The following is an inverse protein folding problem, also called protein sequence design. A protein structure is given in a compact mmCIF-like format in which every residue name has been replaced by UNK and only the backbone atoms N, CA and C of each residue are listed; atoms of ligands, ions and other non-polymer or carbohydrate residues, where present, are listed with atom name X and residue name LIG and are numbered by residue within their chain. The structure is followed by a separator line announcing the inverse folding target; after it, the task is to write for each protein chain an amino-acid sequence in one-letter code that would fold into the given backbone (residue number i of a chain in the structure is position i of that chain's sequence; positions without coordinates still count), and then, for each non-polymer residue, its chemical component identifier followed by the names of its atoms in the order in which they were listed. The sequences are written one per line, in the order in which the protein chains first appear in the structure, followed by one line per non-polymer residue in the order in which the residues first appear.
data_IF_430967092197
#
_entry.id   IF_430967092197
#
_cell.length_a   1.000
_cell.length_b   1.000
_cell.length_c   1.000
_cell.angle_alpha   90.00
_cell.angle_beta   90.00
_cell.angle_gamma   90.00
#
_symmetry.space_group_name_H-M   'P 1'
#
loop_
_entity.id
_entity.type
_entity.pdbx_description
1 polymer ?
2 non-polymer ?
3 non-polymer ?
4 non-polymer ?
5 non-polymer ?
6 water ?
#
# COMPACT_ATOMS: atom_id res chain seq x y z
N UNK A 23 -16.00 29.58 -10.25
CA UNK A 23 -14.74 28.89 -10.37
C UNK A 23 -14.84 27.38 -10.29
N UNK A 24 -13.70 26.70 -10.25
CA UNK A 24 -13.66 25.25 -10.17
C UNK A 24 -13.23 24.80 -8.78
N UNK A 25 -13.98 23.91 -8.13
CA UNK A 25 -13.60 23.47 -6.79
C UNK A 25 -12.36 22.60 -6.82
N UNK A 26 -11.61 22.65 -5.72
CA UNK A 26 -10.40 21.85 -5.54
C UNK A 26 -10.79 20.61 -4.75
N UNK A 27 -10.87 19.47 -5.43
CA UNK A 27 -11.34 18.23 -4.82
C UNK A 27 -10.19 17.48 -4.17
N UNK A 28 -10.33 17.17 -2.89
CA UNK A 28 -9.34 16.41 -2.13
C UNK A 28 -9.98 15.13 -1.65
N UNK A 29 -9.33 14.00 -1.95
CA UNK A 29 -9.79 12.70 -1.48
C UNK A 29 -8.97 12.24 -0.30
N UNK A 30 -9.66 11.74 0.72
CA UNK A 30 -9.04 11.30 1.97
C UNK A 30 -9.50 9.88 2.23
N UNK A 31 -8.54 8.95 2.32
CA UNK A 31 -8.87 7.56 2.61
C UNK A 31 -8.07 7.11 3.82
N UNK A 32 -8.25 5.86 4.19
CA UNK A 32 -7.66 5.30 5.39
C UNK A 32 -8.61 4.29 6.01
N UNK A 33 -8.06 3.44 6.87
CA UNK A 33 -8.83 2.39 7.49
C UNK A 33 -9.88 2.94 8.43
N UNK A 34 -10.66 2.00 8.98
CA UNK A 34 -11.73 2.38 9.89
C UNK A 34 -11.16 3.05 11.14
N UNK A 35 -11.81 4.15 11.54
CA UNK A 35 -11.42 4.91 12.74
C UNK A 35 -9.96 5.37 12.70
N UNK A 36 -9.43 5.60 11.50
CA UNK A 36 -8.05 6.07 11.37
C UNK A 36 -7.92 7.57 11.59
N UNK A 37 -9.04 8.30 11.63
CA UNK A 37 -9.01 9.74 11.79
C UNK A 37 -9.23 10.53 10.52
N UNK A 38 -9.88 9.95 9.51
CA UNK A 38 -10.08 10.64 8.25
C UNK A 38 -10.88 11.92 8.44
N UNK A 39 -12.00 11.85 9.16
CA UNK A 39 -12.83 13.03 9.35
C UNK A 39 -12.13 14.05 10.25
N UNK A 40 -11.38 13.58 11.25
CA UNK A 40 -10.60 14.48 12.09
C UNK A 40 -9.53 15.21 11.30
N UNK A 41 -8.95 14.55 10.29
CA UNK A 41 -7.93 15.20 9.47
C UNK A 41 -8.56 16.24 8.56
N UNK A 42 -9.76 15.95 8.03
CA UNK A 42 -10.47 16.94 7.22
C UNK A 42 -10.88 18.15 8.04
N UNK A 43 -11.41 17.92 9.25
CA UNK A 43 -11.75 19.04 10.13
C UNK A 43 -10.54 19.89 10.44
N UNK A 44 -9.40 19.26 10.72
CA UNK A 44 -8.18 20.03 10.98
C UNK A 44 -7.74 20.81 9.75
N UNK A 45 -7.93 20.26 8.56
CA UNK A 45 -7.53 20.96 7.35
C UNK A 45 -8.37 22.22 7.15
N UNK A 46 -9.69 22.09 7.30
CA UNK A 46 -10.58 23.25 7.17
C UNK A 46 -10.23 24.30 8.23
N UNK A 47 -10.00 23.86 9.45
CA UNK A 47 -9.73 24.79 10.55
C UNK A 47 -8.43 25.55 10.32
N UNK A 48 -7.38 24.86 9.87
CA UNK A 48 -6.12 25.52 9.58
C UNK A 48 -6.15 26.31 8.28
N UNK A 49 -7.08 25.99 7.38
CA UNK A 49 -7.22 26.79 6.17
C UNK A 49 -7.65 28.22 6.50
N UNK A 50 -8.52 28.37 7.49
CA UNK A 50 -9.00 29.68 7.91
C UNK A 50 -8.03 30.48 8.77
N UNK A 51 -6.93 29.87 9.22
CA UNK A 51 -5.96 30.59 10.03
C UNK A 51 -5.06 31.46 9.17
N UNK A 52 -4.63 30.94 8.01
CA UNK A 52 -3.70 31.64 7.12
C UNK A 52 -2.43 32.05 7.85
N UNK A 57 -10.23 36.46 0.09
CA UNK A 57 -11.00 36.33 1.32
C UNK A 57 -11.01 34.90 1.83
N UNK A 58 -12.05 34.54 2.57
CA UNK A 58 -12.16 33.20 3.11
C UNK A 58 -12.46 32.19 2.00
N UNK A 59 -11.90 31.00 2.16
CA UNK A 59 -12.18 29.90 1.23
C UNK A 59 -13.33 29.07 1.78
N UNK A 60 -14.36 28.88 0.96
CA UNK A 60 -15.47 28.01 1.34
C UNK A 60 -15.04 26.55 1.20
N UNK A 61 -15.22 25.76 2.26
CA UNK A 61 -14.81 24.37 2.27
C UNK A 61 -15.96 23.52 2.78
N UNK A 62 -16.18 22.36 2.16
CA UNK A 62 -17.18 21.40 2.59
C UNK A 62 -16.56 20.01 2.62
N UNK A 63 -16.98 19.20 3.59
CA UNK A 63 -16.49 17.84 3.78
C UNK A 63 -17.61 16.88 3.48
N UNK A 64 -17.38 15.96 2.55
CA UNK A 64 -18.32 14.90 2.22
C UNK A 64 -17.78 13.55 2.70
N UNK A 65 -18.71 12.64 3.01
CA UNK A 65 -18.37 11.32 3.55
C UNK A 65 -18.90 10.23 2.63
N UNK A 66 -18.05 9.24 2.34
CA UNK A 66 -18.48 8.11 1.52
C UNK A 66 -19.62 7.34 2.17
N UNK A 67 -19.68 7.36 3.51
CA UNK A 67 -20.74 6.67 4.24
C UNK A 67 -22.13 7.17 3.86
N UNK A 68 -22.24 8.39 3.33
CA UNK A 68 -23.53 8.91 2.89
C UNK A 68 -24.05 8.18 1.66
N UNK A 69 -23.18 7.50 0.92
CA UNK A 69 -23.52 6.92 -0.37
C UNK A 69 -23.60 5.40 -0.34
N UNK A 70 -23.93 4.83 0.81
CA UNK A 70 -24.21 3.40 0.87
C UNK A 70 -25.41 3.08 -0.01
N UNK A 71 -25.37 1.91 -0.65
CA UNK A 71 -26.45 1.50 -1.55
C UNK A 71 -27.74 1.25 -0.79
N UNK A 72 -28.86 1.44 -1.47
CA UNK A 72 -30.15 1.05 -0.92
C UNK A 72 -30.25 -0.47 -0.94
N UNK A 73 -30.44 -1.07 0.22
CA UNK A 73 -30.45 -2.51 0.34
C UNK A 73 -31.81 -3.08 -0.06
N UNK A 74 -31.78 -4.24 -0.71
CA UNK A 74 -33.00 -5.02 -0.89
C UNK A 74 -33.42 -5.61 0.46
N UNK A 75 -34.63 -6.17 0.48
CA UNK A 75 -35.13 -6.79 1.71
C UNK A 75 -34.29 -8.00 2.10
N UNK A 76 -33.78 -8.75 1.10
CA UNK A 76 -32.90 -9.87 1.42
C UNK A 76 -31.56 -9.39 1.94
N UNK A 77 -30.96 -8.40 1.27
CA UNK A 77 -29.69 -7.84 1.75
C UNK A 77 -29.84 -7.22 3.14
N UNK A 78 -30.98 -6.57 3.40
CA UNK A 78 -31.22 -6.02 4.73
C UNK A 78 -31.41 -7.11 5.76
N UNK A 79 -32.00 -8.24 5.35
CA UNK A 79 -32.12 -9.38 6.27
C UNK A 79 -30.75 -9.91 6.68
N UNK A 80 -29.85 -10.08 5.70
CA UNK A 80 -28.50 -10.53 6.02
C UNK A 80 -27.78 -9.51 6.89
N UNK A 81 -28.01 -8.22 6.65
CA UNK A 81 -27.35 -7.18 7.43
C UNK A 81 -27.80 -7.23 8.89
N UNK A 82 -29.09 -7.44 9.14
CA UNK A 82 -29.57 -7.56 10.51
C UNK A 82 -29.07 -8.84 11.18
N UNK A 83 -28.71 -9.85 10.40
CA UNK A 83 -28.09 -11.06 10.93
C UNK A 83 -26.58 -10.95 11.03
N UNK A 84 -26.00 -9.82 10.66
CA UNK A 84 -24.55 -9.66 10.68
C UNK A 84 -23.86 -10.47 9.59
N UNK A 85 -24.46 -10.54 8.40
CA UNK A 85 -23.91 -11.34 7.31
C UNK A 85 -23.79 -10.51 6.03
N UNK A 86 -23.70 -9.19 6.14
CA UNK A 86 -23.52 -8.33 4.98
C UNK A 86 -22.24 -7.53 5.15
N UNK A 87 -21.45 -7.47 4.08
CA UNK A 87 -20.14 -6.83 4.12
C UNK A 87 -20.30 -5.37 3.71
N UNK A 88 -20.36 -4.48 4.70
CA UNK A 88 -20.45 -3.06 4.45
C UNK A 88 -19.09 -2.42 4.22
N UNK A 89 -18.03 -3.22 4.16
CA UNK A 89 -16.68 -2.73 3.91
C UNK A 89 -16.16 -3.12 2.54
N UNK A 90 -16.98 -3.77 1.72
CA UNK A 90 -16.70 -4.17 0.35
C UNK A 90 -17.02 -3.03 -0.61
N UNK A 91 -16.23 -2.87 -1.68
CA UNK A 91 -16.52 -1.80 -2.64
C UNK A 91 -17.91 -1.85 -3.24
N UNK A 92 -18.55 -3.04 -3.29
CA UNK A 92 -19.88 -3.14 -3.85
C UNK A 92 -20.94 -2.51 -2.96
N UNK A 93 -20.66 -2.33 -1.66
CA UNK A 93 -21.64 -1.79 -0.74
C UNK A 93 -21.91 -0.30 -0.97
N UNK A 94 -21.05 0.39 -1.70
CA UNK A 94 -21.18 1.83 -1.90
C UNK A 94 -21.73 2.12 -3.28
N UNK A 95 -22.62 3.11 -3.35
CA UNK A 95 -23.26 3.53 -4.60
C UNK A 95 -22.24 4.31 -5.43
N UNK A 96 -21.35 3.56 -6.08
CA UNK A 96 -20.25 4.21 -6.80
C UNK A 96 -20.77 5.04 -7.97
N UNK A 97 -21.89 4.65 -8.57
CA UNK A 97 -22.46 5.44 -9.66
C UNK A 97 -22.94 6.79 -9.16
N UNK A 98 -23.63 6.81 -8.02
CA UNK A 98 -24.08 8.06 -7.43
C UNK A 98 -22.89 8.91 -6.95
N UNK A 99 -21.85 8.26 -6.41
CA UNK A 99 -20.65 8.99 -6.00
C UNK A 99 -20.03 9.69 -7.20
N UNK A 100 -19.82 8.95 -8.29
CA UNK A 100 -19.17 9.52 -9.47
C UNK A 100 -19.96 10.70 -10.02
N UNK A 101 -21.29 10.55 -10.10
CA UNK A 101 -22.11 11.61 -10.68
C UNK A 101 -22.16 12.82 -9.76
N UNK A 102 -22.30 12.61 -8.46
CA UNK A 102 -22.31 13.72 -7.52
C UNK A 102 -20.98 14.48 -7.54
N UNK A 103 -19.86 13.76 -7.62
CA UNK A 103 -18.55 14.40 -7.59
C UNK A 103 -18.26 15.11 -8.91
N UNK A 104 -18.72 14.55 -10.03
CA UNK A 104 -18.46 15.20 -11.30
C UNK A 104 -19.25 16.49 -11.43
N UNK A 105 -20.49 16.52 -10.94
CA UNK A 105 -21.27 17.75 -10.95
C UNK A 105 -20.66 18.79 -10.03
N UNK A 106 -20.04 18.37 -8.92
CA UNK A 106 -19.36 19.32 -8.05
C UNK A 106 -18.16 19.94 -8.77
N UNK A 107 -17.38 19.13 -9.48
CA UNK A 107 -16.21 19.65 -10.18
C UNK A 107 -16.61 20.63 -11.27
N UNK A 108 -17.83 20.53 -11.78
CA UNK A 108 -18.32 21.49 -12.76
C UNK A 108 -19.03 22.69 -12.13
N UNK A 109 -19.08 22.76 -10.81
CA UNK A 109 -19.52 23.97 -10.13
C UNK A 109 -20.98 24.04 -9.80
N UNK A 110 -21.71 22.94 -9.83
CA UNK A 110 -23.14 22.98 -9.57
C UNK A 110 -23.47 22.64 -8.13
N UNK A 111 -24.69 22.98 -7.73
CA UNK A 111 -25.23 22.58 -6.45
C UNK A 111 -25.78 21.16 -6.55
N UNK A 112 -25.47 20.33 -5.56
CA UNK A 112 -25.86 18.93 -5.58
C UNK A 112 -26.61 18.60 -4.30
N UNK A 113 -27.29 17.46 -4.32
CA UNK A 113 -28.00 16.93 -3.17
C UNK A 113 -27.31 15.65 -2.71
N UNK A 114 -27.02 15.57 -1.42
CA UNK A 114 -26.31 14.43 -0.83
C UNK A 114 -27.34 13.57 -0.08
N UNK A 115 -27.38 12.27 -0.33
CA UNK A 115 -28.32 11.42 0.43
C UNK A 115 -27.96 11.38 1.92
N UNK A 116 -28.94 10.96 2.71
CA UNK A 116 -28.80 10.79 4.15
C UNK A 116 -29.06 9.32 4.45
N UNK A 117 -28.02 8.60 4.83
CA UNK A 117 -28.10 7.16 5.07
C UNK A 117 -28.14 6.88 6.56
N UNK A 118 -29.04 5.99 6.97
CA UNK A 118 -29.17 5.59 8.36
C UNK A 118 -28.46 4.24 8.54
N UNK A 119 -27.36 4.24 9.30
CA UNK A 119 -26.57 3.02 9.44
C UNK A 119 -27.21 2.01 10.37
N UNK A 120 -28.01 2.45 11.34
CA UNK A 120 -28.65 1.50 12.24
C UNK A 120 -29.71 0.69 11.52
N UNK A 121 -30.40 1.30 10.54
CA UNK A 121 -31.48 0.64 9.83
C UNK A 121 -31.11 0.23 8.40
N UNK A 122 -29.93 0.65 7.92
CA UNK A 122 -29.46 0.31 6.58
C UNK A 122 -30.42 0.82 5.51
N UNK A 123 -30.95 2.02 5.72
CA UNK A 123 -31.91 2.62 4.80
C UNK A 123 -31.47 4.04 4.46
N UNK A 124 -31.50 4.36 3.16
CA UNK A 124 -31.31 5.72 2.71
C UNK A 124 -32.58 6.52 2.98
N UNK A 125 -32.47 7.56 3.80
CA UNK A 125 -33.63 8.39 4.11
C UNK A 125 -34.03 9.22 2.88
N UNK A 126 -35.29 9.68 2.89
CA UNK A 126 -35.79 10.46 1.77
C UNK A 126 -35.23 11.87 1.76
N UNK A 127 -34.97 12.43 2.93
CA UNK A 127 -34.40 13.77 3.02
C UNK A 127 -32.99 13.78 2.44
N UNK A 128 -32.64 14.89 1.79
CA UNK A 128 -31.31 15.12 1.27
C UNK A 128 -30.72 16.37 1.89
N UNK A 129 -29.41 16.55 1.71
CA UNK A 129 -28.71 17.73 2.18
C UNK A 129 -28.19 18.48 0.97
N UNK A 130 -28.44 19.78 0.93
CA UNK A 130 -27.99 20.62 -0.17
C UNK A 130 -26.57 21.08 0.08
N UNK A 131 -25.72 20.91 -0.93
CA UNK A 131 -24.32 21.34 -0.87
C UNK A 131 -24.09 22.33 -2.00
N UNK A 132 -23.83 23.58 -1.64
CA UNK A 132 -23.57 24.67 -2.59
C UNK A 132 -22.10 24.70 -2.96
N UNK A 133 -21.77 25.25 -4.12
CA UNK A 133 -20.37 25.22 -4.58
C UNK A 133 -19.42 25.83 -3.57
N UNK A 134 -18.24 25.22 -3.45
CA UNK A 134 -17.18 25.65 -2.55
C UNK A 134 -15.86 25.73 -3.30
N UNK A 135 -14.88 26.35 -2.67
CA UNK A 135 -13.54 26.42 -3.27
C UNK A 135 -12.76 25.13 -3.06
N UNK A 136 -12.97 24.46 -1.94
CA UNK A 136 -12.31 23.21 -1.60
C UNK A 136 -13.38 22.22 -1.17
N UNK A 137 -13.31 21.00 -1.69
CA UNK A 137 -14.22 19.92 -1.32
C UNK A 137 -13.39 18.72 -0.87
N UNK A 138 -13.63 18.26 0.36
CA UNK A 138 -12.95 17.09 0.90
C UNK A 138 -13.90 15.91 0.90
N UNK A 139 -13.49 14.81 0.25
CA UNK A 139 -14.29 13.58 0.18
C UNK A 139 -13.53 12.49 0.92
N UNK A 140 -14.04 12.10 2.08
CA UNK A 140 -13.40 11.12 2.95
C UNK A 140 -14.18 9.82 2.95
N UNK A 141 -13.45 8.70 2.99
CA UNK A 141 -14.06 7.39 3.01
C UNK A 141 -13.05 6.26 2.97
N UNK A 142 -13.40 5.11 3.55
CA UNK A 142 -12.49 3.98 3.59
C UNK A 142 -12.11 3.51 2.20
N UNK A 143 -12.95 3.75 1.20
CA UNK A 143 -12.68 3.28 -0.16
C UNK A 143 -12.73 4.41 -1.18
N UNK A 144 -12.33 5.61 -0.77
CA UNK A 144 -12.45 6.78 -1.66
C UNK A 144 -11.57 6.65 -2.90
N UNK A 145 -10.46 5.92 -2.83
CA UNK A 145 -9.56 5.79 -3.97
C UNK A 145 -9.77 4.50 -4.76
N UNK A 146 -10.74 3.67 -4.36
CA UNK A 146 -10.86 2.35 -4.98
C UNK A 146 -11.25 2.44 -6.45
N UNK A 147 -12.32 3.15 -6.75
CA UNK A 147 -12.76 3.27 -8.14
C UNK A 147 -11.84 4.24 -8.87
N UNK A 148 -11.38 3.85 -10.05
CA UNK A 148 -10.43 4.68 -10.78
C UNK A 148 -11.07 5.96 -11.29
N UNK A 149 -12.37 5.92 -11.58
CA UNK A 149 -13.04 7.10 -12.13
C UNK A 149 -13.17 8.20 -11.07
N UNK A 150 -13.62 7.85 -9.87
CA UNK A 150 -13.66 8.84 -8.79
C UNK A 150 -12.24 9.26 -8.40
N UNK A 151 -11.28 8.34 -8.50
CA UNK A 151 -9.92 8.65 -8.05
C UNK A 151 -9.26 9.70 -8.93
N UNK A 152 -9.56 9.70 -10.24
CA UNK A 152 -8.98 10.69 -11.14
C UNK A 152 -9.62 12.07 -10.97
N UNK A 153 -10.77 12.17 -10.31
CA UNK A 153 -11.37 13.46 -10.02
C UNK A 153 -10.68 14.20 -8.88
N UNK A 154 -9.95 13.50 -8.02
CA UNK A 154 -9.27 14.12 -6.90
C UNK A 154 -7.97 14.76 -7.38
N UNK A 155 -7.84 16.07 -7.15
CA UNK A 155 -6.60 16.74 -7.48
C UNK A 155 -5.53 16.53 -6.41
N UNK A 156 -5.93 16.12 -5.22
CA UNK A 156 -5.01 15.73 -4.17
C UNK A 156 -5.60 14.53 -3.43
N UNK A 157 -4.75 13.59 -3.02
CA UNK A 157 -5.20 12.37 -2.36
C UNK A 157 -4.38 12.14 -1.11
N UNK A 158 -5.05 11.86 0.00
CA UNK A 158 -4.41 11.69 1.29
C UNK A 158 -4.85 10.36 1.89
N UNK A 159 -3.92 9.66 2.51
CA UNK A 159 -4.19 8.42 3.19
C UNK A 159 -3.77 8.56 4.65
N UNK A 160 -4.69 8.26 5.56
CA UNK A 160 -4.46 8.40 6.99
C UNK A 160 -4.07 7.05 7.56
N UNK A 161 -2.91 7.00 8.21
CA UNK A 161 -2.34 5.77 8.78
C UNK A 161 -2.41 5.83 10.29
N UNK A 162 -2.92 4.77 10.92
CA UNK A 162 -2.97 4.71 12.37
C UNK A 162 -2.87 3.26 12.80
N UNK A 163 -2.24 3.03 13.95
CA UNK A 163 -2.03 1.67 14.46
C UNK A 163 -3.35 0.92 14.54
N UNK A 164 -3.31 -0.36 14.16
CA UNK A 164 -4.53 -1.14 14.01
C UNK A 164 -5.28 -1.28 15.34
N UNK A 165 -4.54 -1.43 16.45
CA UNK A 165 -5.22 -1.57 17.74
C UNK A 165 -5.80 -0.24 18.22
N UNK A 166 -5.08 0.87 17.98
CA UNK A 166 -5.64 2.18 18.24
C UNK A 166 -6.95 2.38 17.48
N UNK A 167 -6.98 1.97 16.22
CA UNK A 167 -8.19 2.13 15.42
C UNK A 167 -9.30 1.23 15.93
N UNK A 168 -8.96 0.00 16.31
CA UNK A 168 -10.00 -0.94 16.75
C UNK A 168 -10.69 -0.44 18.01
N UNK A 169 -9.90 0.11 18.95
CA UNK A 169 -10.50 0.53 20.20
C UNK A 169 -11.35 1.79 20.01
N UNK A 170 -10.94 2.68 19.10
CA UNK A 170 -11.82 3.76 18.66
C UNK A 170 -13.08 3.21 18.02
N UNK A 171 -12.93 2.25 17.09
CA UNK A 171 -14.08 1.69 16.41
C UNK A 171 -15.04 0.99 17.36
N UNK A 172 -14.51 0.37 18.41
CA UNK A 172 -15.36 -0.36 19.35
C UNK A 172 -16.19 0.61 20.18
N UNK A 173 -15.55 1.63 20.76
CA UNK A 173 -16.28 2.63 21.54
C UNK A 173 -17.27 3.39 20.67
N UNK A 174 -16.87 3.68 19.42
CA UNK A 174 -17.75 4.41 18.52
C UNK A 174 -19.02 3.61 18.22
N UNK A 175 -18.88 2.31 17.99
CA UNK A 175 -20.03 1.48 17.63
C UNK A 175 -20.87 1.08 18.84
N UNK A 176 -20.28 1.05 20.04
CA UNK A 176 -21.06 0.77 21.24
C UNK A 176 -22.09 1.86 21.48
N UNK A 177 -21.71 3.12 21.24
CA UNK A 177 -22.58 4.26 21.50
C UNK A 177 -23.40 4.67 20.29
N UNK A 178 -22.73 4.94 19.16
CA UNK A 178 -23.42 5.46 17.98
C UNK A 178 -24.31 4.43 17.31
N UNK A 179 -24.09 3.14 17.56
CA UNK A 179 -24.91 2.08 16.98
C UNK A 179 -25.59 1.19 18.01
N UNK A 180 -25.24 1.31 19.29
CA UNK A 180 -25.85 0.51 20.33
C UNK A 180 -25.66 -0.99 20.20
N UNK A 181 -24.62 -1.45 19.51
CA UNK A 181 -24.44 -2.87 19.24
C UNK A 181 -23.73 -3.59 20.39
N UNK A 182 -23.85 -4.91 20.39
CA UNK A 182 -23.17 -5.72 21.39
C UNK A 182 -21.66 -5.81 21.12
N UNK A 183 -20.89 -5.91 22.20
CA UNK A 183 -19.44 -5.98 22.11
C UNK A 183 -18.98 -7.21 21.33
N UNK A 184 -19.50 -8.39 21.67
CA UNK A 184 -19.09 -9.60 20.97
C UNK A 184 -19.44 -9.53 19.49
N UNK A 185 -20.58 -8.91 19.17
CA UNK A 185 -20.97 -8.81 17.76
C UNK A 185 -20.13 -7.77 17.02
N UNK A 186 -19.65 -6.72 17.71
CA UNK A 186 -18.76 -5.77 17.04
C UNK A 186 -17.44 -6.44 16.67
N UNK A 187 -16.85 -7.20 17.60
CA UNK A 187 -15.56 -7.83 17.35
C UNK A 187 -15.67 -8.87 16.24
N UNK A 188 -16.71 -9.71 16.27
CA UNK A 188 -16.84 -10.73 15.23
C UNK A 188 -17.07 -10.10 13.86
N UNK A 189 -17.82 -8.98 13.81
CA UNK A 189 -17.96 -8.26 12.55
C UNK A 189 -16.62 -7.71 12.07
N UNK A 190 -15.80 -7.22 12.99
CA UNK A 190 -14.50 -6.66 12.62
C UNK A 190 -13.61 -7.75 12.02
N UNK A 191 -13.49 -8.88 12.71
CA UNK A 191 -12.64 -9.96 12.24
C UNK A 191 -13.17 -10.55 10.94
N UNK A 192 -14.49 -10.60 10.78
CA UNK A 192 -15.06 -11.27 9.61
C UNK A 192 -15.00 -10.39 8.37
N UNK A 193 -15.38 -9.11 8.50
CA UNK A 193 -15.53 -8.25 7.33
C UNK A 193 -14.55 -7.09 7.32
N UNK A 194 -14.43 -6.35 8.42
CA UNK A 194 -13.73 -5.07 8.39
C UNK A 194 -12.25 -5.26 8.12
N UNK A 195 -11.58 -6.04 8.96
CA UNK A 195 -10.15 -6.27 8.78
C UNK A 195 -9.81 -6.93 7.45
N UNK A 196 -10.48 -8.00 7.01
CA UNK A 196 -10.13 -8.56 5.69
C UNK A 196 -10.37 -7.60 4.53
N UNK A 197 -11.45 -6.81 4.58
CA UNK A 197 -11.70 -5.86 3.50
C UNK A 197 -10.69 -4.71 3.52
N UNK A 198 -10.21 -4.34 4.71
CA UNK A 198 -9.17 -3.31 4.78
C UNK A 198 -7.90 -3.79 4.08
N UNK A 199 -7.49 -5.03 4.34
CA UNK A 199 -6.26 -5.53 3.74
C UNK A 199 -6.42 -5.81 2.25
N UNK A 200 -7.62 -6.19 1.81
CA UNK A 200 -7.80 -6.53 0.40
C UNK A 200 -8.17 -5.34 -0.46
N UNK A 201 -8.97 -4.40 0.07
CA UNK A 201 -9.52 -3.32 -0.75
C UNK A 201 -8.98 -1.95 -0.39
N UNK A 202 -8.82 -1.63 0.90
CA UNK A 202 -8.45 -0.28 1.31
C UNK A 202 -6.93 -0.07 1.27
N UNK A 203 -6.19 -0.90 2.01
CA UNK A 203 -4.74 -0.76 2.07
C UNK A 203 -4.05 -0.69 0.71
N UNK A 204 -4.41 -1.49 -0.30
CA UNK A 204 -3.76 -1.32 -1.61
C UNK A 204 -3.94 0.06 -2.24
N UNK A 205 -5.01 0.79 -1.90
CA UNK A 205 -5.17 2.13 -2.48
C UNK A 205 -4.21 3.14 -1.87
N UNK A 206 -3.44 2.75 -0.86
CA UNK A 206 -2.43 3.62 -0.28
C UNK A 206 -1.43 4.12 -1.32
N UNK A 207 -1.16 3.32 -2.35
CA UNK A 207 -0.16 3.70 -3.35
C UNK A 207 -0.61 4.84 -4.23
N UNK A 208 -1.91 5.16 -4.25
CA UNK A 208 -2.39 6.29 -5.03
C UNK A 208 -2.29 7.60 -4.26
N UNK A 209 -2.04 7.55 -2.96
CA UNK A 209 -2.03 8.76 -2.15
C UNK A 209 -0.85 9.65 -2.51
N UNK A 210 -1.11 10.95 -2.60
CA UNK A 210 -0.03 11.93 -2.76
C UNK A 210 0.72 12.16 -1.45
N UNK A 211 0.03 12.09 -0.32
CA UNK A 211 0.63 12.24 1.00
C UNK A 211 0.03 11.16 1.90
N UNK A 212 0.89 10.44 2.62
CA UNK A 212 0.47 9.48 3.62
C UNK A 212 0.71 10.09 4.99
N UNK A 213 -0.31 10.07 5.84
CA UNK A 213 -0.25 10.76 7.13
C UNK A 213 -0.22 9.75 8.25
N UNK A 214 0.95 9.41 8.81
CA UNK A 214 0.97 8.59 10.01
C UNK A 214 0.48 9.37 11.22
N UNK A 215 -0.22 8.64 12.11
CA UNK A 215 -0.75 9.14 13.38
C UNK A 215 -1.91 10.11 13.18
N UNK A 216 -2.45 10.22 11.97
CA UNK A 216 -3.71 10.91 11.77
C UNK A 216 -3.64 12.40 12.07
N UNK A 217 -4.69 12.89 12.74
CA UNK A 217 -4.80 14.32 13.02
C UNK A 217 -3.73 14.83 13.97
N UNK A 218 -3.13 13.94 14.77
CA UNK A 218 -2.06 14.35 15.67
C UNK A 218 -0.79 14.73 14.94
N UNK A 219 -0.69 14.45 13.64
CA UNK A 219 0.49 14.80 12.85
C UNK A 219 0.29 16.20 12.25
N UNK A 220 0.32 17.19 13.15
CA UNK A 220 0.06 18.57 12.73
C UNK A 220 1.15 19.09 11.80
N UNK A 221 2.36 18.52 11.87
CA UNK A 221 3.42 18.92 10.95
C UNK A 221 3.04 18.57 9.52
N UNK A 222 2.63 17.32 9.30
CA UNK A 222 2.23 16.90 7.96
C UNK A 222 0.99 17.65 7.47
N UNK A 223 0.02 17.83 8.36
CA UNK A 223 -1.22 18.53 7.98
C UNK A 223 -0.92 19.98 7.61
N UNK A 224 0.01 20.62 8.33
CA UNK A 224 0.37 22.00 8.01
C UNK A 224 0.99 22.09 6.62
N UNK A 225 1.82 21.11 6.24
CA UNK A 225 2.38 21.10 4.90
C UNK A 225 1.28 20.94 3.85
N UNK A 226 0.27 20.13 4.14
CA UNK A 226 -0.84 19.94 3.21
C UNK A 226 -1.62 21.24 3.06
N UNK A 227 -1.94 21.89 4.18
CA UNK A 227 -2.66 23.16 4.13
C UNK A 227 -1.89 24.20 3.34
N UNK A 228 -0.58 24.33 3.61
CA UNK A 228 0.22 25.29 2.88
C UNK A 228 0.25 24.96 1.39
N UNK A 229 0.28 23.67 1.05
CA UNK A 229 0.22 23.28 -0.35
C UNK A 229 -1.13 23.66 -0.97
N UNK A 230 -2.22 23.43 -0.24
CA UNK A 230 -3.54 23.82 -0.73
C UNK A 230 -3.61 25.32 -0.97
N UNK A 231 -3.11 26.11 0.00
CA UNK A 231 -3.18 27.55 -0.11
C UNK A 231 -2.37 28.06 -1.31
N UNK A 232 -1.23 27.43 -1.58
CA UNK A 232 -0.40 27.90 -2.70
C UNK A 232 -0.98 27.53 -4.05
N UNK A 233 -1.76 26.44 -4.11
CA UNK A 233 -2.40 26.08 -5.37
C UNK A 233 -3.57 27.03 -5.66
N UNK A 234 -4.29 27.45 -4.62
CA UNK A 234 -5.41 28.37 -4.80
C UNK A 234 -4.93 29.80 -5.04
N UNK A 235 -3.85 30.21 -4.37
CA UNK A 235 -3.38 31.59 -4.51
C UNK A 235 -2.66 31.82 -5.83
N UNK A 236 -1.82 30.88 -6.25
CA UNK A 236 -1.08 31.02 -7.49
C UNK A 236 -0.16 29.84 -7.77
N UNK B 23 8.24 -31.94 -11.40
CA UNK B 23 9.11 -31.11 -12.21
C UNK B 23 8.71 -29.65 -12.23
N UNK B 24 8.14 -29.17 -11.11
CA UNK B 24 7.71 -27.77 -11.00
C UNK B 24 8.70 -26.98 -10.17
N UNK B 25 9.20 -25.85 -10.68
CA UNK B 25 10.10 -25.01 -9.88
C UNK B 25 9.44 -24.57 -8.57
N UNK B 26 10.24 -24.52 -7.52
CA UNK B 26 9.78 -24.16 -6.17
C UNK B 26 10.16 -22.72 -5.90
N UNK B 27 9.17 -21.82 -5.93
CA UNK B 27 9.40 -20.39 -5.78
C UNK B 27 9.41 -19.97 -4.32
N UNK B 28 10.45 -19.22 -3.94
CA UNK B 28 10.60 -18.68 -2.59
C UNK B 28 10.70 -17.17 -2.68
N UNK B 29 9.82 -16.48 -1.95
CA UNK B 29 9.85 -15.03 -1.85
C UNK B 29 10.60 -14.59 -0.62
N UNK B 30 11.47 -13.60 -0.80
CA UNK B 30 12.29 -13.05 0.28
C UNK B 30 12.07 -11.54 0.32
N UNK B 31 11.71 -11.03 1.50
CA UNK B 31 11.49 -9.60 1.67
C UNK B 31 12.17 -9.15 2.95
N UNK B 32 12.01 -7.88 3.26
CA UNK B 32 12.74 -7.22 4.33
C UNK B 32 13.20 -5.87 3.80
N UNK B 33 13.55 -5.00 4.74
CA UNK B 33 13.92 -3.63 4.40
C UNK B 33 15.23 -3.54 3.65
N UNK B 34 15.55 -2.30 3.27
CA UNK B 34 16.79 -2.03 2.56
C UNK B 34 17.99 -2.50 3.37
N UNK B 35 18.91 -3.20 2.70
CA UNK B 35 20.15 -3.68 3.31
C UNK B 35 19.87 -4.50 4.56
N UNK B 36 18.77 -5.26 4.55
CA UNK B 36 18.49 -6.14 5.66
C UNK B 36 19.20 -7.48 5.53
N UNK B 37 19.68 -7.81 4.34
CA UNK B 37 20.34 -9.06 4.08
C UNK B 37 19.60 -10.01 3.17
N UNK B 38 18.70 -9.52 2.32
CA UNK B 38 17.90 -10.40 1.47
C UNK B 38 18.79 -11.20 0.53
N UNK B 39 19.75 -10.54 -0.12
CA UNK B 39 20.62 -11.24 -1.06
C UNK B 39 21.54 -12.21 -0.33
N UNK B 40 22.07 -11.81 0.83
CA UNK B 40 22.94 -12.70 1.60
C UNK B 40 22.18 -13.93 2.09
N UNK B 41 20.92 -13.76 2.50
CA UNK B 41 20.10 -14.90 2.92
C UNK B 41 19.88 -15.83 1.74
N UNK B 42 19.59 -15.27 0.57
CA UNK B 42 19.44 -16.09 -0.64
C UNK B 42 20.74 -16.83 -0.95
N UNK B 43 21.87 -16.13 -0.86
CA UNK B 43 23.15 -16.76 -1.14
C UNK B 43 23.45 -17.88 -0.14
N UNK B 44 23.19 -17.63 1.14
CA UNK B 44 23.43 -18.66 2.16
C UNK B 44 22.57 -19.89 1.91
N UNK B 45 21.31 -19.69 1.51
CA UNK B 45 20.44 -20.82 1.22
C UNK B 45 20.97 -21.62 0.04
N UNK B 46 21.46 -20.92 -1.00
CA UNK B 46 22.01 -21.61 -2.16
C UNK B 46 23.24 -22.42 -1.77
N UNK B 47 24.13 -21.84 -0.97
CA UNK B 47 25.33 -22.54 -0.55
C UNK B 47 25.01 -23.74 0.34
N UNK B 48 24.09 -23.57 1.29
CA UNK B 48 23.75 -24.66 2.19
C UNK B 48 23.01 -25.78 1.47
N UNK B 49 22.23 -25.45 0.44
CA UNK B 49 21.56 -26.49 -0.33
C UNK B 49 22.56 -27.35 -1.09
N UNK B 50 23.69 -26.77 -1.49
CA UNK B 50 24.69 -27.54 -2.23
C UNK B 50 25.60 -28.36 -1.33
N UNK B 51 25.78 -27.96 -0.08
CA UNK B 51 26.61 -28.73 0.84
C UNK B 51 25.98 -30.07 1.19
N UNK B 52 24.65 -30.15 1.18
CA UNK B 52 23.93 -31.38 1.51
C UNK B 52 23.36 -32.06 0.26
N UNK B 53 24.02 -31.91 -0.88
CA UNK B 53 23.58 -32.56 -2.11
C UNK B 53 24.14 -33.97 -2.18
N UNK B 54 23.27 -34.93 -2.53
CA UNK B 54 23.67 -36.32 -2.62
C UNK B 54 23.20 -36.94 -3.93
N UNK B 58 22.97 -32.77 -7.40
CA UNK B 58 22.78 -31.43 -6.85
C UNK B 58 21.42 -30.85 -7.23
N UNK B 59 21.14 -29.65 -6.74
CA UNK B 59 19.89 -28.95 -7.00
C UNK B 59 20.19 -27.66 -7.75
N UNK B 60 19.48 -27.43 -8.85
CA UNK B 60 19.62 -26.18 -9.61
C UNK B 60 18.86 -25.07 -8.90
N UNK B 61 19.55 -24.00 -8.54
CA UNK B 61 18.97 -22.89 -7.80
C UNK B 61 19.33 -21.58 -8.49
N UNK B 62 18.33 -20.71 -8.67
CA UNK B 62 18.52 -19.43 -9.32
C UNK B 62 17.95 -18.33 -8.42
N UNK B 63 18.59 -17.16 -8.46
CA UNK B 63 18.20 -16.02 -7.64
C UNK B 63 17.79 -14.87 -8.55
N UNK B 64 16.58 -14.35 -8.33
CA UNK B 64 16.07 -13.18 -9.03
C UNK B 64 15.95 -12.02 -8.05
N UNK B 65 16.09 -10.80 -8.56
CA UNK B 65 16.02 -9.61 -7.73
C UNK B 65 14.97 -8.65 -8.28
N UNK B 66 14.22 -8.04 -7.36
CA UNK B 66 13.22 -7.05 -7.75
C UNK B 66 13.86 -5.84 -8.42
N UNK B 67 15.14 -5.55 -8.11
CA UNK B 67 15.79 -4.37 -8.68
C UNK B 67 15.95 -4.45 -10.19
N UNK B 68 15.77 -5.63 -10.80
CA UNK B 68 15.83 -5.74 -12.26
C UNK B 68 14.56 -5.28 -12.95
N UNK B 69 13.48 -5.04 -12.20
CA UNK B 69 12.17 -4.78 -12.80
C UNK B 69 11.69 -3.35 -12.61
N UNK B 70 12.62 -2.40 -12.43
CA UNK B 70 12.25 -1.00 -12.40
C UNK B 70 11.62 -0.59 -13.73
N UNK B 71 10.68 0.34 -13.65
CA UNK B 71 10.07 0.86 -14.86
C UNK B 71 11.03 1.78 -15.59
N UNK B 72 10.86 1.86 -16.91
CA UNK B 72 11.56 2.90 -17.68
C UNK B 72 10.96 4.25 -17.33
N UNK B 73 11.82 5.23 -17.09
CA UNK B 73 11.36 6.56 -16.68
C UNK B 73 11.13 7.46 -17.88
N UNK B 74 10.04 8.22 -17.85
CA UNK B 74 9.80 9.25 -18.83
C UNK B 74 10.74 10.43 -18.59
N UNK B 75 11.01 11.18 -19.67
CA UNK B 75 11.89 12.35 -19.57
C UNK B 75 11.41 13.32 -18.49
N UNK B 76 10.10 13.40 -18.27
CA UNK B 76 9.59 14.18 -17.15
C UNK B 76 10.01 13.57 -15.82
N UNK B 77 9.95 12.24 -15.70
CA UNK B 77 10.32 11.58 -14.46
C UNK B 77 11.83 11.63 -14.23
N UNK B 78 12.62 11.47 -15.29
CA UNK B 78 14.07 11.56 -15.14
C UNK B 78 14.50 12.93 -14.68
N UNK B 79 13.78 13.98 -15.10
CA UNK B 79 14.10 15.34 -14.65
C UNK B 79 13.93 15.45 -13.14
N UNK B 80 12.81 14.97 -12.61
CA UNK B 80 12.62 14.96 -11.17
C UNK B 80 13.67 14.09 -10.48
N UNK B 81 14.03 12.97 -11.10
CA UNK B 81 15.05 12.10 -10.53
C UNK B 81 16.38 12.82 -10.37
N UNK B 82 16.75 13.65 -11.36
CA UNK B 82 17.99 14.41 -11.26
C UNK B 82 17.95 15.41 -10.10
N UNK B 83 16.76 15.91 -9.77
CA UNK B 83 16.59 16.81 -8.63
C UNK B 83 16.33 16.08 -7.32
N UNK B 84 16.49 14.75 -7.31
CA UNK B 84 16.22 13.99 -6.10
C UNK B 84 14.79 14.03 -5.64
N UNK B 85 13.84 14.11 -6.58
CA UNK B 85 12.42 14.22 -6.27
C UNK B 85 11.62 13.10 -6.90
N UNK B 86 12.25 11.95 -7.16
CA UNK B 86 11.56 10.77 -7.66
C UNK B 86 11.66 9.65 -6.63
N UNK B 87 10.53 9.05 -6.30
CA UNK B 87 10.47 8.01 -5.28
C UNK B 87 10.72 6.66 -5.94
N UNK B 88 11.97 6.18 -5.86
CA UNK B 88 12.31 4.86 -6.38
C UNK B 88 11.89 3.74 -5.45
N UNK B 89 11.44 4.05 -4.24
CA UNK B 89 11.00 3.07 -3.27
C UNK B 89 9.48 2.85 -3.30
N UNK B 90 8.78 3.60 -4.13
CA UNK B 90 7.34 3.51 -4.24
C UNK B 90 6.95 2.29 -5.09
N UNK B 91 5.83 1.65 -4.78
CA UNK B 91 5.37 0.52 -5.61
C UNK B 91 5.27 0.86 -7.09
N UNK B 92 4.94 2.11 -7.41
CA UNK B 92 4.80 2.51 -8.82
C UNK B 92 6.13 2.50 -9.56
N UNK B 93 7.25 2.51 -8.86
CA UNK B 93 8.55 2.56 -9.51
C UNK B 93 8.91 1.24 -10.18
N UNK B 94 8.16 0.17 -9.93
CA UNK B 94 8.51 -1.16 -10.43
C UNK B 94 7.44 -1.66 -11.40
N UNK B 95 7.88 -2.54 -12.30
CA UNK B 95 6.99 -3.08 -13.34
C UNK B 95 6.29 -4.31 -12.78
N UNK B 96 5.22 -4.05 -12.02
CA UNK B 96 4.51 -5.13 -11.36
C UNK B 96 3.90 -6.10 -12.36
N UNK B 97 3.46 -5.61 -13.52
CA UNK B 97 2.92 -6.50 -14.53
C UNK B 97 4.00 -7.46 -15.02
N UNK B 98 5.19 -6.94 -15.31
CA UNK B 98 6.27 -7.80 -15.80
C UNK B 98 6.76 -8.74 -14.72
N UNK B 99 6.79 -8.29 -13.46
CA UNK B 99 7.14 -9.17 -12.36
C UNK B 99 6.19 -10.35 -12.30
N UNK B 100 4.89 -10.08 -12.33
CA UNK B 100 3.92 -11.16 -12.22
C UNK B 100 4.00 -12.10 -13.42
N UNK B 101 4.09 -11.54 -14.63
CA UNK B 101 4.17 -12.37 -15.83
C UNK B 101 5.41 -13.23 -15.83
N UNK B 102 6.54 -12.69 -15.39
CA UNK B 102 7.78 -13.44 -15.36
C UNK B 102 7.71 -14.58 -14.34
N UNK B 103 7.26 -14.27 -13.11
CA UNK B 103 7.22 -15.28 -12.07
C UNK B 103 6.15 -16.34 -12.35
N UNK B 104 5.08 -15.97 -13.06
CA UNK B 104 4.06 -16.96 -13.39
C UNK B 104 4.59 -17.95 -14.41
N UNK B 105 5.36 -17.48 -15.40
CA UNK B 105 5.95 -18.37 -16.40
C UNK B 105 7.02 -19.26 -15.78
N UNK B 106 7.84 -18.70 -14.87
CA UNK B 106 8.81 -19.51 -14.16
C UNK B 106 8.12 -20.60 -13.34
N UNK B 107 6.99 -20.27 -12.73
CA UNK B 107 6.22 -21.25 -11.97
C UNK B 107 5.78 -22.42 -12.85
N UNK B 108 5.41 -22.13 -14.10
CA UNK B 108 5.00 -23.14 -15.05
C UNK B 108 6.16 -23.88 -15.70
N UNK B 109 7.40 -23.63 -15.26
CA UNK B 109 8.55 -24.29 -15.84
C UNK B 109 9.04 -23.72 -17.15
N UNK B 110 8.62 -22.51 -17.51
CA UNK B 110 9.05 -21.89 -18.75
C UNK B 110 10.36 -21.13 -18.54
N UNK B 111 11.03 -20.85 -19.66
CA UNK B 111 12.24 -20.04 -19.66
C UNK B 111 11.84 -18.59 -19.95
N UNK B 112 12.43 -17.66 -19.20
CA UNK B 112 12.01 -16.28 -19.25
C UNK B 112 13.19 -15.39 -19.61
N UNK B 113 12.87 -14.20 -20.11
CA UNK B 113 13.84 -13.15 -20.39
C UNK B 113 13.71 -12.06 -19.34
N UNK B 114 14.82 -11.75 -18.69
CA UNK B 114 14.88 -10.76 -17.61
C UNK B 114 15.52 -9.51 -18.15
N UNK B 115 14.94 -8.33 -17.96
CA UNK B 115 15.57 -7.10 -18.43
C UNK B 115 16.83 -6.78 -17.65
N UNK B 116 17.68 -5.97 -18.28
CA UNK B 116 18.85 -5.37 -17.63
C UNK B 116 18.61 -3.87 -17.56
N UNK B 117 18.83 -3.28 -16.39
CA UNK B 117 18.46 -1.91 -16.11
C UNK B 117 19.70 -1.08 -15.84
N UNK B 118 19.90 -0.02 -16.61
CA UNK B 118 20.95 0.94 -16.31
C UNK B 118 20.40 1.97 -15.33
N UNK B 119 21.05 2.10 -14.18
CA UNK B 119 20.57 3.00 -13.14
C UNK B 119 20.99 4.44 -13.37
N UNK B 120 22.16 4.65 -13.98
CA UNK B 120 22.57 6.01 -14.36
C UNK B 120 21.58 6.57 -15.37
N UNK B 121 21.30 5.84 -16.44
CA UNK B 121 20.34 6.27 -17.43
C UNK B 121 18.88 6.03 -17.02
N UNK B 122 18.64 5.22 -15.98
CA UNK B 122 17.29 4.89 -15.54
C UNK B 122 16.44 4.36 -16.71
N UNK B 123 17.05 3.49 -17.50
CA UNK B 123 16.38 2.89 -18.65
C UNK B 123 16.86 1.46 -18.80
N UNK B 124 16.22 0.73 -19.72
CA UNK B 124 16.51 -0.67 -19.96
C UNK B 124 17.42 -0.81 -21.17
N UNK B 125 18.55 -1.50 -20.98
CA UNK B 125 19.40 -1.84 -22.11
C UNK B 125 18.66 -2.75 -23.08
N UNK B 126 19.19 -2.85 -24.30
CA UNK B 126 18.57 -3.72 -25.29
C UNK B 126 18.78 -5.19 -24.94
N UNK B 127 19.90 -5.52 -24.29
CA UNK B 127 20.21 -6.90 -23.96
C UNK B 127 19.39 -7.37 -22.75
N UNK B 128 18.85 -8.57 -22.86
CA UNK B 128 18.17 -9.22 -21.74
C UNK B 128 18.99 -10.42 -21.28
N UNK B 129 18.63 -10.94 -20.10
CA UNK B 129 19.29 -12.09 -19.51
C UNK B 129 18.32 -13.26 -19.54
N UNK B 130 18.76 -14.37 -20.12
CA UNK B 130 17.95 -15.58 -20.13
C UNK B 130 18.03 -16.26 -18.77
N UNK B 131 16.87 -16.58 -18.20
CA UNK B 131 16.79 -17.27 -16.92
C UNK B 131 16.00 -18.55 -17.15
N UNK B 132 16.68 -19.69 -16.97
CA UNK B 132 16.11 -21.01 -17.13
C UNK B 132 15.42 -21.44 -15.84
N UNK B 133 14.42 -22.32 -15.95
CA UNK B 133 13.79 -22.87 -14.74
C UNK B 133 14.83 -23.59 -13.88
N UNK B 134 14.48 -23.77 -12.62
CA UNK B 134 15.39 -24.41 -11.68
C UNK B 134 14.55 -25.16 -10.64
N UNK B 135 15.24 -25.94 -9.80
CA UNK B 135 14.55 -26.62 -8.71
C UNK B 135 14.02 -25.62 -7.70
N UNK B 136 14.81 -24.60 -7.39
CA UNK B 136 14.48 -23.56 -6.43
C UNK B 136 14.73 -22.22 -7.08
N UNK B 137 13.73 -21.35 -7.06
CA UNK B 137 13.83 -19.99 -7.58
C UNK B 137 13.61 -19.04 -6.41
N UNK B 138 14.61 -18.21 -6.11
CA UNK B 138 14.53 -17.23 -5.03
C UNK B 138 14.32 -15.85 -5.65
N UNK B 139 13.26 -15.17 -5.21
CA UNK B 139 12.97 -13.80 -5.62
C UNK B 139 13.06 -12.91 -4.39
N UNK B 140 13.95 -11.92 -4.42
CA UNK B 140 14.15 -11.03 -3.29
C UNK B 140 13.77 -9.61 -3.67
N UNK B 141 13.10 -8.93 -2.75
CA UNK B 141 12.69 -7.56 -2.99
C UNK B 141 12.08 -6.92 -1.76
N UNK B 142 12.32 -5.62 -1.59
CA UNK B 142 11.70 -4.90 -0.48
C UNK B 142 10.18 -4.98 -0.59
N UNK B 143 9.66 -4.98 -1.81
CA UNK B 143 8.23 -5.05 -2.07
C UNK B 143 7.81 -6.39 -2.68
N UNK B 144 8.55 -7.45 -2.37
CA UNK B 144 8.24 -8.76 -2.93
C UNK B 144 6.84 -9.24 -2.57
N UNK B 145 6.36 -8.93 -1.37
CA UNK B 145 5.06 -9.40 -0.91
C UNK B 145 3.94 -8.37 -1.11
N UNK B 146 4.23 -7.22 -1.72
CA UNK B 146 3.27 -6.13 -1.74
C UNK B 146 2.02 -6.51 -2.54
N UNK B 147 2.20 -6.98 -3.77
CA UNK B 147 1.06 -7.31 -4.62
C UNK B 147 0.53 -8.70 -4.27
N UNK B 148 -0.78 -8.81 -4.13
CA UNK B 148 -1.39 -10.06 -3.68
C UNK B 148 -1.19 -11.16 -4.72
N UNK B 149 -1.26 -10.82 -6.00
CA UNK B 149 -1.11 -11.85 -7.04
C UNK B 149 0.29 -12.44 -7.03
N UNK B 150 1.32 -11.60 -6.89
CA UNK B 150 2.69 -12.07 -6.80
C UNK B 150 2.90 -12.87 -5.51
N UNK B 151 2.37 -12.36 -4.40
CA UNK B 151 2.58 -12.99 -3.10
C UNK B 151 2.06 -14.43 -3.09
N UNK B 152 0.96 -14.70 -3.80
CA UNK B 152 0.39 -16.04 -3.80
C UNK B 152 1.19 -17.02 -4.66
N UNK B 153 2.04 -16.52 -5.57
CA UNK B 153 2.90 -17.40 -6.34
C UNK B 153 3.97 -18.06 -5.50
N UNK B 154 4.33 -17.47 -4.36
CA UNK B 154 5.41 -17.99 -3.55
C UNK B 154 4.92 -19.16 -2.72
N UNK B 155 5.58 -20.31 -2.83
CA UNK B 155 5.26 -21.43 -1.98
C UNK B 155 5.88 -21.32 -0.61
N UNK B 156 6.88 -20.46 -0.47
CA UNK B 156 7.46 -20.13 0.82
C UNK B 156 7.84 -18.66 0.80
N UNK B 157 7.59 -17.97 1.90
CA UNK B 157 7.85 -16.55 2.01
C UNK B 157 8.67 -16.32 3.27
N UNK B 158 9.78 -15.60 3.12
CA UNK B 158 10.66 -15.27 4.23
C UNK B 158 10.78 -13.76 4.32
N UNK B 159 10.81 -13.26 5.55
CA UNK B 159 11.03 -11.84 5.81
C UNK B 159 12.26 -11.69 6.68
N UNK B 160 13.21 -10.86 6.25
CA UNK B 160 14.46 -10.64 6.95
C UNK B 160 14.30 -9.38 7.79
N UNK B 161 14.45 -9.51 9.10
CA UNK B 161 14.24 -8.42 10.04
C UNK B 161 15.59 -8.04 10.65
N UNK B 162 16.12 -6.88 10.26
CA UNK B 162 17.41 -6.39 10.74
C UNK B 162 17.23 -4.99 11.30
N UNK B 163 17.98 -4.69 12.38
CA UNK B 163 17.93 -3.37 13.02
C UNK B 163 18.05 -2.24 11.99
N UNK B 164 17.27 -1.19 12.20
CA UNK B 164 17.22 -0.10 11.23
C UNK B 164 18.56 0.63 11.10
N UNK B 165 19.26 0.84 12.22
CA UNK B 165 20.55 1.52 12.13
C UNK B 165 21.63 0.62 11.54
N UNK B 166 21.56 -0.68 11.79
CA UNK B 166 22.43 -1.61 11.06
C UNK B 166 22.16 -1.53 9.56
N UNK B 167 20.88 -1.50 9.17
CA UNK B 167 20.55 -1.42 7.76
C UNK B 167 21.01 -0.10 7.15
N UNK B 168 20.82 1.02 7.86
CA UNK B 168 21.19 2.31 7.30
C UNK B 168 22.70 2.42 7.08
N UNK B 169 23.49 1.88 8.03
CA UNK B 169 24.94 1.88 7.87
C UNK B 169 25.35 1.09 6.63
N UNK B 170 24.82 -0.12 6.46
CA UNK B 170 25.09 -0.88 5.23
C UNK B 170 24.64 -0.12 4.00
N UNK B 171 23.46 0.50 4.07
CA UNK B 171 22.92 1.18 2.89
C UNK B 171 23.75 2.40 2.50
N UNK B 172 24.26 3.14 3.49
CA UNK B 172 25.07 4.32 3.17
C UNK B 172 26.36 3.91 2.48
N UNK B 173 27.00 2.85 2.95
CA UNK B 173 28.27 2.41 2.36
C UNK B 173 28.06 1.91 0.93
N UNK B 174 26.93 1.26 0.66
CA UNK B 174 26.62 0.86 -0.71
C UNK B 174 26.47 2.08 -1.61
N UNK B 175 25.65 3.04 -1.20
CA UNK B 175 25.33 4.16 -2.07
C UNK B 175 26.52 5.10 -2.24
N UNK B 176 27.32 5.28 -1.20
CA UNK B 176 28.41 6.24 -1.25
C UNK B 176 29.52 5.79 -2.19
N UNK B 177 29.62 4.49 -2.48
CA UNK B 177 30.63 4.02 -3.41
C UNK B 177 30.35 4.50 -4.82
N UNK B 178 29.09 4.79 -5.13
CA UNK B 178 28.74 5.42 -6.39
C UNK B 178 29.44 6.78 -6.51
N UNK B 179 30.13 6.99 -7.64
CA UNK B 179 30.91 8.21 -7.83
C UNK B 179 30.01 9.43 -7.93
N UNK B 180 30.42 10.51 -7.27
CA UNK B 180 29.65 11.74 -7.30
C UNK B 180 28.30 11.69 -6.61
N UNK B 181 28.12 10.77 -5.67
CA UNK B 181 26.88 10.64 -4.91
C UNK B 181 27.12 11.20 -3.51
N UNK B 182 26.52 12.36 -3.24
CA UNK B 182 26.73 13.08 -2.00
C UNK B 182 26.14 12.33 -0.82
N UNK B 183 26.81 12.44 0.34
CA UNK B 183 26.31 11.77 1.54
C UNK B 183 25.01 12.39 2.03
N UNK B 184 24.97 13.72 2.12
CA UNK B 184 23.75 14.38 2.56
C UNK B 184 22.61 14.14 1.57
N UNK B 185 22.93 13.90 0.30
CA UNK B 185 21.91 13.48 -0.65
C UNK B 185 21.42 12.07 -0.32
N UNK B 186 22.34 11.17 0.04
CA UNK B 186 21.97 9.80 0.40
C UNK B 186 21.05 9.81 1.62
N UNK B 187 21.46 10.53 2.67
CA UNK B 187 20.69 10.50 3.91
C UNK B 187 19.33 11.18 3.75
N UNK B 188 19.24 12.21 2.91
CA UNK B 188 17.96 12.89 2.74
C UNK B 188 17.02 12.06 1.87
N UNK B 189 17.55 11.37 0.86
CA UNK B 189 16.72 10.44 0.10
C UNK B 189 16.20 9.33 1.00
N UNK B 190 17.00 8.89 1.97
CA UNK B 190 16.57 7.85 2.90
C UNK B 190 15.44 8.35 3.79
N UNK B 191 15.63 9.52 4.41
CA UNK B 191 14.62 10.05 5.32
C UNK B 191 13.34 10.39 4.56
N UNK B 192 13.45 10.85 3.32
CA UNK B 192 12.27 11.30 2.60
C UNK B 192 11.52 10.14 1.95
N UNK B 193 12.23 9.20 1.35
CA UNK B 193 11.61 8.16 0.53
C UNK B 193 11.76 6.76 1.09
N UNK B 194 12.98 6.36 1.46
CA UNK B 194 13.25 4.95 1.74
C UNK B 194 12.58 4.51 3.04
N UNK B 195 12.84 5.24 4.12
CA UNK B 195 12.23 4.89 5.40
C UNK B 195 10.71 4.95 5.36
N UNK B 196 10.07 6.03 4.87
CA UNK B 196 8.59 6.02 4.83
C UNK B 196 8.02 4.92 3.96
N UNK B 197 8.62 4.64 2.80
CA UNK B 197 8.11 3.57 1.95
C UNK B 197 8.24 2.21 2.63
N UNK B 198 9.31 2.02 3.40
CA UNK B 198 9.48 0.77 4.12
C UNK B 198 8.36 0.60 5.14
N UNK B 199 8.06 1.65 5.90
CA UNK B 199 7.06 1.54 6.95
C UNK B 199 5.66 1.40 6.37
N UNK B 200 5.39 2.04 5.23
CA UNK B 200 4.04 2.10 4.72
C UNK B 200 3.70 1.02 3.71
N UNK B 201 4.69 0.45 3.03
CA UNK B 201 4.43 -0.53 1.98
C UNK B 201 5.02 -1.90 2.23
N UNK B 202 6.17 -1.99 2.89
CA UNK B 202 6.86 -3.26 3.14
C UNK B 202 6.40 -3.90 4.44
N UNK B 203 6.41 -3.14 5.55
CA UNK B 203 6.06 -3.69 6.86
C UNK B 203 4.64 -4.26 6.95
N UNK B 204 3.60 -3.70 6.32
CA UNK B 204 2.29 -4.35 6.37
C UNK B 204 2.25 -5.73 5.73
N UNK B 205 3.22 -6.08 4.87
CA UNK B 205 3.25 -7.40 4.25
C UNK B 205 3.99 -8.43 5.09
N UNK B 206 4.68 -8.00 6.14
CA UNK B 206 5.48 -8.91 6.96
C UNK B 206 4.63 -10.04 7.54
N UNK B 207 3.34 -9.77 7.81
CA UNK B 207 2.45 -10.78 8.38
C UNK B 207 2.29 -11.99 7.49
N UNK B 208 2.51 -11.86 6.18
CA UNK B 208 2.25 -12.95 5.25
C UNK B 208 3.39 -13.95 5.14
N UNK B 209 4.55 -13.65 5.73
CA UNK B 209 5.68 -14.56 5.64
C UNK B 209 5.40 -15.84 6.44
N UNK B 210 6.04 -16.93 6.01
CA UNK B 210 6.01 -18.14 6.82
C UNK B 210 6.97 -18.03 8.00
N UNK B 211 8.16 -17.46 7.76
CA UNK B 211 9.18 -17.31 8.78
C UNK B 211 9.75 -15.90 8.68
N UNK B 212 9.96 -15.27 9.83
CA UNK B 212 10.63 -13.99 9.91
C UNK B 212 12.00 -14.23 10.52
N UNK B 213 13.05 -13.82 9.81
CA UNK B 213 14.42 -14.09 10.21
C UNK B 213 15.02 -12.85 10.86
N UNK B 214 15.13 -12.80 12.18
CA UNK B 214 15.85 -11.70 12.80
C UNK B 214 17.35 -11.81 12.55
N UNK B 215 17.99 -10.64 12.43
CA UNK B 215 19.43 -10.47 12.25
C UNK B 215 19.96 -11.06 10.95
N UNK B 216 19.09 -11.38 10.00
CA UNK B 216 19.55 -11.67 8.64
C UNK B 216 20.36 -12.94 8.52
N UNK B 217 21.35 -12.90 7.62
CA UNK B 217 22.16 -14.07 7.30
C UNK B 217 23.04 -14.52 8.45
N UNK B 218 23.17 -13.72 9.51
CA UNK B 218 23.85 -14.16 10.72
C UNK B 218 23.06 -15.21 11.49
N UNK B 219 21.76 -15.33 11.20
CA UNK B 219 20.87 -16.24 11.93
C UNK B 219 20.89 -17.60 11.22
N UNK B 220 21.90 -18.39 11.56
CA UNK B 220 22.04 -19.67 10.87
C UNK B 220 21.14 -20.76 11.44
N UNK B 221 20.72 -20.65 12.70
CA UNK B 221 19.75 -21.61 13.20
C UNK B 221 18.43 -21.47 12.45
N UNK B 222 18.03 -20.23 12.14
CA UNK B 222 16.81 -20.03 11.36
C UNK B 222 17.02 -20.45 9.90
N UNK B 223 18.17 -20.11 9.32
CA UNK B 223 18.42 -20.45 7.93
C UNK B 223 18.56 -21.96 7.75
N UNK B 224 19.22 -22.63 8.70
CA UNK B 224 19.34 -24.09 8.63
C UNK B 224 17.98 -24.76 8.67
N UNK B 225 17.06 -24.24 9.50
CA UNK B 225 15.71 -24.79 9.52
C UNK B 225 15.00 -24.57 8.19
N UNK B 226 15.19 -23.41 7.57
CA UNK B 226 14.55 -23.15 6.29
C UNK B 226 15.12 -24.07 5.20
N UNK B 227 16.44 -24.27 5.21
CA UNK B 227 17.06 -25.14 4.21
C UNK B 227 16.57 -26.58 4.38
N UNK B 228 16.52 -27.06 5.62
CA UNK B 228 16.03 -28.42 5.88
C UNK B 228 14.59 -28.58 5.41
N UNK B 229 13.77 -27.55 5.61
CA UNK B 229 12.39 -27.60 5.15
C UNK B 229 12.32 -27.64 3.63
N UNK B 230 13.23 -26.95 2.94
CA UNK B 230 13.24 -26.99 1.49
C UNK B 230 13.66 -28.36 0.99
N UNK B 231 14.71 -28.94 1.59
CA UNK B 231 15.18 -30.25 1.17
C UNK B 231 14.07 -31.29 1.27
N UNK B 232 13.27 -31.22 2.34
CA UNK B 232 12.24 -32.23 2.54
C UNK B 232 11.06 -32.04 1.59
N UNK B 233 10.81 -30.81 1.15
CA UNK B 233 9.78 -30.61 0.13
C UNK B 233 10.27 -31.13 -1.23
N UNK B 234 11.55 -30.93 -1.53
CA UNK B 234 12.09 -31.42 -2.80
C UNK B 234 12.16 -32.94 -2.83
N UNK B 235 12.40 -33.57 -1.69
CA UNK B 235 12.52 -35.03 -1.59
C UNK B 235 11.18 -35.73 -1.42
N UNK B 236 10.07 -34.98 -1.38
CA UNK B 236 8.78 -35.59 -1.13
C UNK B 236 8.58 -36.11 0.28
N UNK B 237 9.44 -35.71 1.22
CA UNK B 237 9.37 -36.16 2.58
C UNK B 237 10.75 -36.25 3.21
N UNK B 238 10.82 -36.72 4.47
CA UNK B 238 12.09 -36.87 5.18
C UNK B 238 12.98 -37.95 4.58
X LIG C 1 -15.80 8.76 9.07
X LIG D 1 -7.47 37.23 2.14
X LIG D 1 -6.77 36.21 1.49
X LIG D 1 -7.69 36.74 3.59
X LIG D 1 -6.55 36.89 4.38
X LIG D 1 -8.88 37.58 4.12
X LIG D 1 -9.30 36.98 5.30
X LIG E 1 -12.48 7.99 10.79
X LIG E 1 -13.38 6.79 11.00
X LIG E 1 -11.27 7.55 10.01
X LIG E 1 -13.21 9.06 10.00
X LIG E 1 -12.06 8.57 12.12
X LIG F 1 -17.27 0.68 7.68
X LIG F 1 -17.58 2.07 8.31
X LIG F 1 -17.15 3.19 7.29
X LIG F 1 -19.46 0.83 8.93
X LIG F 1 -18.58 -0.12 8.05
X LIG F 1 -21.72 0.80 7.55
X LIG F 1 -23.10 0.66 7.39
X LIG F 1 -23.96 0.33 8.53
X LIG F 1 -21.93 0.32 9.89
X LIG F 1 -18.17 -1.39 8.71
X LIG F 1 -19.16 -2.16 9.21
X LIG F 1 -20.02 -2.82 9.65
X LIG F 1 -21.04 0.66 8.75
X LIG F 1 -23.35 0.17 9.73
X LIG F 1 -25.35 0.16 8.43
X LIG F 1 -16.11 0.14 8.24
X LIG F 1 -16.64 4.27 7.94
X LIG F 1 -14.78 2.88 9.28
X LIG F 1 -14.40 5.36 8.71
X LIG F 1 -16.09 4.75 10.42
X LIG F 1 -18.99 2.08 8.58
X LIG F 1 -21.41 0.18 10.98
X LIG F 1 -15.36 4.27 9.19
X LIG G 1 19.21 -6.79 -2.75
X LIG H 1 -1.51 -14.31 1.89
X LIG H 1 -0.51 -14.71 1.00
X LIG H 1 -2.73 -13.84 1.06
X LIG H 1 -2.37 -13.08 -0.05
X LIG H 1 -3.62 -13.04 2.05
X LIG H 1 -4.17 -13.94 2.95
X LIG I 1 6.11 -5.45 -7.21
X LIG I 1 5.83 -6.77 -6.84
X LIG I 1 5.45 -4.54 -6.14
X LIG I 1 4.10 -4.80 -6.02
X LIG I 1 5.75 -3.08 -6.57
X LIG I 1 5.10 -2.87 -7.79
X LIG J 1 -1.68 -4.55 0.51
X LIG J 1 -0.70 -4.19 -0.43
X LIG J 1 -1.79 -6.08 0.45
X LIG J 1 -2.49 -6.53 -0.68
X LIG J 1 -2.48 -6.50 1.77
X LIG J 1 -1.74 -5.92 2.81
X LIG K 1 1.02 -19.37 1.74
X LIG K 1 1.70 -20.59 1.71
X LIG K 1 1.13 -18.82 3.20
X LIG K 1 0.41 -19.59 4.10
X LIG K 1 0.61 -17.35 3.11
X LIG K 1 0.52 -16.86 4.42
X LIG L 1 1.71 -7.31 11.65
X LIG L 1 2.92 -7.60 11.00
X LIG L 1 2.05 -6.68 13.03
X LIG L 1 3.00 -7.43 13.71
X LIG L 1 2.55 -5.25 12.71
X LIG L 1 3.15 -4.77 13.87
X LIG M 1 20.34 -15.59 -13.54
X LIG M 1 21.29 -16.07 -14.44
X LIG M 1 20.73 -14.12 -13.18
X LIG M 1 21.52 -14.07 -12.04
X LIG M 1 19.37 -13.38 -13.00
X LIG M 1 19.66 -12.03 -12.75
X LIG N 1 19.54 -6.53 0.99
X LIG N 1 19.34 -7.41 -0.22
X LIG N 1 20.90 -6.81 1.59
X LIG N 1 18.48 -6.82 2.04
X LIG N 1 19.44 -5.08 0.56
X LIG O 1 15.68 1.30 -3.22
X LIG O 1 16.96 0.44 -3.34
X LIG O 1 16.54 -1.04 -3.62
X LIG O 1 17.63 2.40 -4.43
X LIG O 1 16.14 2.63 -3.94
X LIG O 1 17.18 3.07 -6.97
X LIG O 1 17.52 3.64 -8.20
X LIG O 1 18.82 4.29 -8.40
X LIG O 1 19.31 3.72 -6.07
X LIG O 1 15.98 3.77 -2.98
X LIG O 1 16.51 4.96 -3.33
X LIG O 1 16.98 5.99 -3.64
X LIG O 1 18.00 3.06 -5.84
X LIG O 1 19.67 4.31 -7.33
X LIG O 1 19.23 4.89 -9.60
X LIG O 1 15.35 1.49 -1.87
X LIG O 1 16.56 -1.78 -2.49
X LIG O 1 17.55 -3.75 -1.10
X LIG O 1 19.19 -2.39 -2.54
X LIG O 1 18.11 -1.41 -0.44
X LIG O 1 17.73 1.01 -4.41
X LIG O 1 20.09 3.73 -5.13
X LIG O 1 18.00 -2.38 -1.62
#
# INVERSE_FOLDING_TARGET
GPLGSMAGDSEQTLQNHQQPNGGEPFLIGVSGGTASGKSSVCAKIVQLLGQNEVDYRQKQVVILSQDSFYRVLTSEQKAKALKGQFNFDHPDAFDNELILKTLKEITEGKTVQIPVYDFVSHSRKEETVTVYPADVVLFEGILAFYSQEVRDLFQMKLFVDTDADTRLSRRVLRDISERGRDLEQILSQYITFVKPAFEEFCLPTKKYADVIIPRGADNLVAINLIVQHIQDILNGGPSKRQTNGCLNGYTPSRK
GPLGSMAGDSEQTLQNHQQPNGGEPFLIGVSGGTASGKSSVCAKIVQLLGQNEVDYRQKQVVILSQDSFYRVLTSEQKAKALKGQFNFDHPDAFDNELILKTLKEITEGKTVQIPVYDFVSHSRKEETVTVYPADVVLFEGILAFYSQEVRDLFQMKLFVDTDADTRLSRRVLRDISERGRDLEQILSQYITFVKPAFEEFCLPTKKYADVIIPRGADNLVAINLIVQHIQDILNGGPSKRQTNGCLNGYTPSRK
MG MG
GOL C1 O1 C2 O2 C3 O3
PO4 P O1 O2 O3 O4
KEA C02 C03 C04 C11 C12 C17 C18 C19 C21 N13 N14 N15 N16 N20 N23 O01 O05 O07 O08 O09 O10 O22 P06
MG MG
GOL C1 O1 C2 O2 C3 O3
GOL C1 O1 C2 O2 C3 O3
GOL C1 O1 C2 O2 C3 O3
GOL C1 O1 C2 O2 C3 O3
GOL C1 O1 C2 O2 C3 O3
GOL C1 O1 C2 O2 C3 O3
PO4 P O1 O2 O3 O4
KEA C02 C03 C04 C11 C12 C17 C18 C19 C21 N13 N14 N15 N16 N20 N23 O01 O05 O07 O08 O09 O10 O22 P06
#
